data_IF_547548964762
#
_entry.id   IF_547548964762
#
_cell.length_a   1.000
_cell.length_b   1.000
_cell.length_c   1.000
_cell.angle_alpha   90.00
_cell.angle_beta   90.00
_cell.angle_gamma   90.00
#
_symmetry.space_group_name_H-M   'P 1'
#
loop_
_entity.id
_entity.type
_entity.pdbx_description
1 polymer ?
#
# COMPACT_ATOMS: atom_id res chain seq x y z
N UNK A 1 34.66 -20.54 -8.74
CA UNK A 1 33.87 -20.57 -8.01
C UNK A 1 33.27 -19.23 -7.25
N UNK A 2 33.87 -17.96 -8.12
CA UNK A 2 33.81 -17.08 -7.71
C UNK A 2 32.44 -16.14 -8.94
N UNK A 3 32.41 -16.58 -10.05
CA UNK A 3 30.79 -16.06 -11.03
C UNK A 3 29.71 -16.23 -10.00
N UNK A 4 30.01 -17.17 -9.06
CA UNK A 4 28.01 -17.71 -9.16
C UNK A 4 27.80 -16.72 -7.89
N UNK A 5 28.07 -16.12 -7.22
CA UNK A 5 27.45 -15.43 -6.05
C UNK A 5 27.08 -13.78 -6.38
N UNK A 6 27.68 -13.16 -7.54
CA UNK A 6 27.17 -11.94 -8.25
C UNK A 6 25.52 -12.05 -9.22
N UNK A 7 25.38 -13.38 -9.56
CA UNK A 7 24.13 -13.86 -10.07
C UNK A 7 22.90 -13.42 -8.36
N UNK A 8 23.37 -14.43 -7.70
CA UNK A 8 22.50 -14.19 -6.43
C UNK A 8 21.59 -12.83 -5.94
N UNK A 9 22.86 -11.52 -6.22
CA UNK A 9 22.20 -10.21 -6.14
C UNK A 9 22.12 -9.82 -6.98
N UNK A 10 21.71 -10.27 -7.81
CA UNK A 10 20.98 -9.31 -9.24
C UNK A 10 19.28 -9.80 -8.89
N UNK A 11 18.58 -10.95 -7.98
CA UNK A 11 17.97 -12.02 -7.85
C UNK A 11 16.73 -11.12 -6.94
N UNK A 12 17.03 -10.28 -5.83
CA UNK A 12 16.34 -9.75 -5.41
C UNK A 12 15.59 -8.24 -5.44
N UNK A 13 16.04 -7.31 -6.68
CA UNK A 13 15.41 -6.34 -7.17
C UNK A 13 14.28 -6.86 -8.09
N UNK A 14 13.97 -8.40 -8.36
CA UNK A 14 13.06 -8.67 -9.44
C UNK A 14 11.53 -8.98 -8.18
N UNK A 15 11.61 -8.51 -6.93
CA UNK A 15 10.57 -8.45 -6.44
C UNK A 15 9.47 -7.27 -6.74
N UNK A 16 9.99 -6.02 -7.55
CA UNK A 16 8.96 -5.46 -8.11
C UNK A 16 8.82 -5.55 -9.88
N UNK A 17 7.68 -6.53 -9.50
CA UNK A 17 7.39 -7.11 -10.77
C UNK A 17 7.41 -5.99 -12.00
N UNK A 18 7.22 -5.63 -13.11
CA UNK A 18 6.64 -5.04 -13.88
C UNK A 18 5.39 -4.93 -13.88
N UNK A 19 4.55 -5.57 -13.47
CA UNK A 19 3.22 -5.98 -13.30
C UNK A 19 2.49 -4.51 -12.78
N UNK A 20 2.83 -3.49 -13.12
CA UNK A 20 2.01 -2.20 -12.78
C UNK A 20 1.45 -1.40 -14.14
N UNK A 21 2.44 -1.91 -15.40
CA UNK A 21 1.61 -1.50 -16.52
C UNK A 21 0.70 -2.80 -16.87
N UNK A 22 0.49 -3.60 -16.77
CA UNK A 22 -0.53 -4.34 -17.45
C UNK A 22 -1.88 -4.34 -16.81
N UNK A 23 -2.13 -3.94 -15.70
CA UNK A 23 -3.20 -3.45 -15.10
C UNK A 23 -3.93 -2.28 -15.52
N UNK A 24 -3.08 -1.37 -15.58
CA UNK A 24 -3.56 -0.06 -15.78
C UNK A 24 -4.14 -0.23 -17.25
N UNK A 25 -3.53 -0.99 -18.49
CA UNK A 25 -3.82 -1.72 -20.14
C UNK A 25 -5.02 -2.28 -19.82
N UNK A 26 -5.28 -2.83 -18.78
CA UNK A 26 -6.39 -3.73 -18.58
C UNK A 26 -7.84 -3.06 -18.63
N UNK A 27 -7.89 -2.04 -17.67
CA UNK A 27 -9.10 -1.20 -17.19
C UNK A 27 -9.00 -0.08 -18.76
N UNK A 28 -7.69 0.33 -19.30
CA UNK A 28 -8.07 1.51 -20.24
C UNK A 28 -8.71 1.06 -21.60
N UNK A 29 -8.36 -0.62 -21.82
CA UNK A 29 -8.59 -1.38 -23.16
C UNK A 29 -10.73 -1.50 -23.06
N UNK A 30 -10.95 -1.49 -21.12
CA UNK A 30 -12.15 -1.97 -21.38
C UNK A 30 -13.41 -1.43 -22.19
N UNK A 31 -14.41 -2.34 -21.91
CA UNK A 31 -15.54 -1.65 -23.00
C UNK A 31 -16.74 -2.19 -22.61
N UNK A 32 -17.94 -1.51 -22.05
CA UNK A 32 -19.12 -2.01 -22.32
C UNK A 32 -19.82 -2.63 -23.35
N UNK A 33 -21.06 -3.70 -22.97
CA UNK A 33 -21.42 -4.18 -24.86
C UNK A 33 -22.50 -2.92 -25.16
N UNK A 34 -22.79 -2.59 -26.41
CA UNK A 34 -23.46 -2.14 -27.25
C UNK A 34 -24.58 -1.53 -26.70
N UNK A 35 -25.16 -2.06 -25.86
CA UNK A 35 -26.69 -1.74 -25.17
C UNK A 35 -26.81 -1.47 -23.84
N UNK A 36 -25.38 -0.73 -23.16
CA UNK A 36 -24.98 -0.53 -22.31
C UNK A 36 -25.70 0.89 -21.63
N UNK A 37 -26.03 1.16 -20.68
CA UNK A 37 -27.34 2.32 -20.26
C UNK A 37 -26.15 3.71 -20.59
N UNK A 38 -26.79 4.56 -20.67
CA UNK A 38 -25.64 6.12 -20.43
C UNK A 38 -24.79 6.12 -19.33
N UNK A 39 -25.64 5.84 -18.04
CA UNK A 39 -25.09 5.69 -16.80
C UNK A 39 -24.06 5.06 -16.65
N UNK A 40 -24.17 4.18 -17.09
CA UNK A 40 -22.79 2.68 -17.40
C UNK A 40 -21.89 3.26 -17.90
N UNK A 41 -22.11 3.93 -19.31
CA UNK A 41 -20.82 4.26 -19.85
C UNK A 41 -20.17 5.24 -19.26
N UNK A 42 -21.14 6.79 -18.72
CA UNK A 42 -20.59 7.45 -17.44
C UNK A 42 -19.64 6.90 -16.24
N UNK A 43 -20.22 6.01 -15.72
CA UNK A 43 -19.57 5.35 -14.79
C UNK A 43 -18.35 4.39 -15.41
N UNK A 44 -17.93 3.66 -16.27
CA UNK A 44 -16.82 3.15 -16.83
C UNK A 44 -15.97 4.70 -17.10
N UNK A 45 -16.30 5.84 -17.95
CA UNK A 45 -15.12 6.96 -18.04
C UNK A 45 -15.14 7.48 -16.68
N UNK A 46 -15.49 7.17 -15.24
CA UNK A 46 -15.27 7.76 -14.57
C UNK A 46 -13.97 6.87 -13.75
N UNK A 47 -14.53 5.28 -13.86
CA UNK A 47 -13.38 4.36 -13.20
C UNK A 47 -12.17 4.44 -13.67
N UNK A 48 -12.08 4.68 -15.61
CA UNK A 48 -11.20 4.85 -15.97
C UNK A 48 -10.05 5.97 -15.29
N UNK A 49 -10.73 7.55 -15.47
CA UNK A 49 -10.00 8.51 -14.73
C UNK A 49 -9.55 7.99 -13.57
N UNK A 50 -10.34 7.27 -12.94
CA UNK A 50 -9.75 7.38 -10.99
C UNK A 50 -8.90 6.22 -11.42
N UNK A 51 -8.63 4.66 -12.21
CA UNK A 51 -7.32 4.38 -12.27
C UNK A 51 -6.39 4.45 -12.84
N UNK A 52 -6.56 5.89 -13.92
CA UNK A 52 -5.08 5.94 -14.02
C UNK A 52 -4.71 7.56 -12.62
N UNK A 53 -5.33 7.94 -12.10
CA UNK A 53 -4.63 9.05 -10.44
C UNK A 53 -4.82 8.29 -9.51
N UNK A 54 -5.06 7.29 -9.84
CA UNK A 54 -4.59 5.90 -8.27
C UNK A 54 -4.02 5.46 -8.38
N UNK A 55 -3.23 5.22 -9.98
CA UNK A 55 -1.73 4.61 -10.25
C UNK A 55 -0.91 5.45 -10.14
N UNK A 56 -0.94 6.75 -10.12
CA UNK A 56 0.12 8.00 -9.98
C UNK A 56 0.08 8.26 -8.50
N UNK A 57 -1.21 7.87 -7.89
CA UNK A 57 -0.68 8.52 -6.02
C UNK A 57 -0.23 6.95 -5.45
N UNK A 58 -0.56 6.11 -5.32
CA UNK A 58 -0.26 4.73 -5.06
C UNK A 58 1.08 4.46 -5.18
N UNK A 59 2.03 4.92 -6.31
CA UNK A 59 3.02 4.35 -6.96
C UNK A 59 3.96 5.77 -6.02
N UNK A 60 3.43 6.75 -5.94
CA UNK A 60 4.06 7.76 -5.13
C UNK A 60 4.23 7.54 -3.91
N UNK A 61 2.80 6.59 -3.31
CA UNK A 61 3.51 6.71 -1.46
C UNK A 61 3.75 5.20 -1.54
N UNK A 62 4.00 4.32 -2.47
CA UNK A 62 4.73 3.23 -2.42
C UNK A 62 6.57 3.58 -2.32
N UNK A 63 6.68 4.18 -2.96
CA UNK A 63 8.15 5.26 -3.13
C UNK A 63 8.10 5.62 -1.97
N UNK A 64 7.43 6.31 -1.53
CA UNK A 64 7.64 7.18 0.12
C UNK A 64 7.83 6.03 0.83
N UNK A 65 6.89 5.06 1.32
CA UNK A 65 6.66 4.08 2.00
C UNK A 65 8.14 3.29 2.40
N UNK A 66 8.55 2.93 0.93
CA UNK A 66 9.85 2.24 0.66
C UNK A 66 10.68 2.80 1.33
N UNK A 67 11.12 4.31 1.11
CA UNK A 67 11.89 5.36 1.87
C UNK A 67 12.38 5.34 3.23
N UNK A 68 11.21 4.94 3.67
CA UNK A 68 10.80 5.31 4.99
C UNK A 68 11.55 3.75 5.52
N UNK A 69 10.90 2.66 5.07
CA UNK A 69 10.72 1.33 5.85
C UNK A 69 12.41 0.76 5.05
N UNK A 70 13.21 1.23 4.05
CA UNK A 70 14.23 1.45 4.08
C UNK A 70 15.78 2.24 4.79
N UNK A 71 14.90 2.92 5.01
CA UNK A 71 15.94 4.11 6.09
C UNK A 71 15.22 4.57 7.26
N UNK A 72 14.40 4.17 8.07
CA UNK A 72 13.69 4.58 8.95
C UNK A 72 14.90 6.17 10.33
N UNK A 73 14.08 7.18 9.45
CA UNK A 73 14.37 8.56 9.98
C UNK A 73 13.35 8.98 10.76
N UNK A 74 13.24 10.51 11.65
CA UNK A 74 11.75 11.42 11.60
C UNK A 74 12.11 12.41 10.24
N UNK A 75 12.62 12.14 9.24
CA UNK A 75 12.00 12.94 7.91
C UNK A 75 11.55 11.67 6.69
N UNK A 76 12.14 10.25 6.71
CA UNK A 76 11.08 9.61 5.93
C UNK A 76 10.20 9.52 6.99
N UNK A 77 9.71 9.20 8.18
CA UNK A 77 8.56 9.09 9.04
C UNK A 77 8.05 10.14 8.83
N UNK A 78 7.96 11.13 8.65
CA UNK A 78 7.26 12.85 8.68
C UNK A 78 6.58 12.49 6.94
N UNK A 79 7.10 12.42 6.03
CA UNK A 79 7.23 11.84 4.45
C UNK A 79 6.21 11.06 4.30
N UNK A 80 6.34 9.88 4.89
CA UNK A 80 5.16 8.62 4.85
C UNK A 80 4.27 8.98 5.49
N UNK A 81 4.04 9.46 6.72
CA UNK A 81 2.68 9.86 7.11
C UNK A 81 2.39 10.75 6.30
N UNK A 82 2.78 12.08 6.20
CA UNK A 82 2.30 12.81 4.87
C UNK A 82 1.27 12.30 3.70
N UNK A 83 2.42 11.44 2.74
CA UNK A 83 1.84 10.48 2.11
C UNK A 83 0.70 9.59 2.38
N UNK A 84 0.38 8.88 3.26
CA UNK A 84 -0.59 8.24 3.90
C UNK A 84 -1.73 9.34 4.15
N UNK A 85 -2.05 10.06 4.39
CA UNK A 85 -2.64 10.79 4.94
C UNK A 85 -3.06 11.61 3.42
N UNK A 86 -2.54 11.99 2.71
CA UNK A 86 -3.07 12.26 1.18
C UNK A 86 -4.01 11.45 0.86
N UNK A 87 -3.28 9.93 0.97
CA UNK A 87 -3.91 9.60 -0.06
C UNK A 87 -5.13 8.79 0.48
N UNK A 88 -5.73 9.03 1.74
CA UNK A 88 -6.68 8.66 2.20
C UNK A 88 -7.95 9.84 2.16
N UNK A 89 -7.26 10.48 1.83
CA UNK A 89 -8.21 11.68 1.71
C UNK A 89 -8.73 12.12 0.34
N UNK A 90 -7.68 11.19 -1.04
CA UNK A 90 -8.06 11.18 -1.75
C UNK A 90 -8.67 9.92 -2.50
N UNK A 91 -8.58 9.05 -1.43
CA UNK A 91 -9.89 7.49 -1.46
C UNK A 91 -10.90 7.98 -1.04
N UNK A 92 -10.83 9.14 -0.10
CA UNK A 92 -12.17 9.17 0.38
C UNK A 92 -13.12 10.51 -0.39
N UNK A 93 -12.55 10.94 -1.30
CA UNK A 93 -13.04 11.82 -2.69
C UNK A 93 -13.75 11.31 -3.74
N UNK A 94 -12.83 10.02 -3.72
CA UNK A 94 -13.32 8.95 -4.73
C UNK A 94 -14.63 8.38 -4.34
N UNK A 95 -14.44 7.83 -3.05
CA UNK A 95 -16.01 7.06 -2.33
C UNK A 95 -16.73 7.97 -1.94
N UNK A 96 -16.82 9.23 -1.95
CA UNK A 96 -17.68 10.29 -2.09
C UNK A 96 -18.68 10.65 -3.29
N UNK A 97 -17.91 10.51 -4.43
CA UNK A 97 -18.06 10.83 -5.99
C UNK A 97 -19.19 9.66 -6.29
N UNK A 98 -18.63 8.45 -6.14
CA UNK A 98 -19.52 7.44 -6.29
C UNK A 98 -20.42 6.68 -5.61
N UNK A 99 -20.50 7.82 -4.39
CA UNK A 99 -21.92 7.63 -3.68
C UNK A 99 -22.50 8.91 -4.20
N UNK A 100 -22.34 9.55 -4.41
CA UNK A 100 -22.98 10.83 -5.18
C UNK A 100 -23.41 10.63 -6.48
N UNK A 101 -22.24 10.22 -7.56
CA UNK A 101 -23.10 10.05 -9.19
C UNK A 101 -23.22 9.04 -9.16
N UNK A 102 -23.49 7.95 -8.48
CA UNK A 102 -23.76 6.59 -9.01
C UNK A 102 -24.75 5.59 -7.82
N UNK A 103 -25.61 6.22 -7.28
CA UNK A 103 -26.36 5.47 -5.90
C UNK A 103 -26.42 4.15 -6.16
N UNK A 104 -26.79 3.87 -7.54
CA UNK A 104 -28.12 2.83 -7.71
C UNK A 104 -26.67 2.12 -8.65
N UNK A 105 -25.73 1.93 -8.35
CA UNK A 105 -24.63 1.24 -8.77
C UNK A 105 -24.30 -0.54 -8.85
N UNK A 106 -25.08 -0.65 -8.29
CA UNK A 106 -25.68 -2.50 -8.22
C UNK A 106 -26.97 -3.04 -9.06
N UNK A 107 -27.20 -1.73 -9.69
CA UNK A 107 -28.13 -2.29 -10.67
C UNK A 107 -27.71 -2.02 -12.03
N UNK A 108 -25.96 -2.05 -12.37
CA UNK A 108 -25.97 -1.82 -13.40
C UNK A 108 -25.62 -3.35 -14.08
N UNK A 109 -26.01 -3.51 -15.13
CA UNK A 109 -25.70 -4.49 -16.40
C UNK A 109 -24.68 -5.47 -16.49
N UNK A 110 -23.49 -4.73 -16.44
CA UNK A 110 -22.23 -5.18 -16.69
C UNK A 110 -21.64 -5.85 -15.59
N UNK A 111 -21.38 -7.11 -15.11
CA UNK A 111 -20.89 -7.29 -13.58
C UNK A 111 -19.17 -7.03 -13.61
N UNK A 112 -18.50 -6.49 -14.52
CA UNK A 112 -17.46 -6.40 -14.24
C UNK A 112 -16.96 -4.94 -13.86
N UNK A 113 -17.49 -3.92 -14.51
CA UNK A 113 -18.25 -2.40 -13.79
C UNK A 113 -18.99 -2.84 -12.62
N UNK A 114 -19.81 -3.42 -11.72
CA UNK A 114 -20.36 -3.72 -10.67
C UNK A 114 -19.05 -3.85 -9.81
N UNK A 115 -18.69 -4.88 -10.20
CA UNK A 115 -16.96 -5.73 -8.93
C UNK A 115 -16.31 -4.49 -9.02
N UNK A 116 -16.00 -3.34 -9.96
CA UNK A 116 -15.31 -2.43 -10.07
C UNK A 116 -16.14 -1.20 -8.59
N UNK A 117 -17.05 -0.65 -8.62
CA UNK A 117 -17.91 -0.30 -8.00
C UNK A 117 -18.08 -0.76 -6.60
N UNK A 118 -17.91 -2.08 -6.50
CA UNK A 118 -18.40 -2.57 -5.37
C UNK A 118 -16.80 -2.36 -4.34
N UNK A 119 -15.69 -2.40 -5.22
CA UNK A 119 -14.22 -2.09 -4.51
C UNK A 119 -14.67 -0.43 -3.87
N UNK A 120 -15.47 0.69 -4.66
CA UNK A 120 -15.55 1.71 -3.73
C UNK A 120 -16.88 2.04 -2.72
N UNK A 121 -17.67 0.87 -2.33
CA UNK A 121 -18.32 0.56 -1.59
C UNK A 121 -17.73 0.84 -0.06
N UNK A 122 -16.69 0.32 -0.14
CA UNK A 122 -16.58 -0.48 1.30
C UNK A 122 -15.15 0.88 1.79
N UNK A 123 -16.33 1.04 2.38
CA UNK A 123 -15.57 2.43 3.67
C UNK A 123 -14.40 2.16 4.12
N UNK A 124 -13.34 2.73 3.51
CA UNK A 124 -11.99 2.51 3.97
C UNK A 124 -11.69 4.29 5.59
N UNK A 125 -10.34 3.75 6.08
CA UNK A 125 -9.98 5.30 6.92
C UNK A 125 -10.71 6.48 6.36
N UNK A 126 -10.28 6.94 5.12
CA UNK A 126 -10.65 8.29 4.53
C UNK A 126 -12.24 8.42 4.99
N UNK A 127 -12.56 7.53 5.36
CA UNK A 127 -14.59 8.74 6.26
C UNK A 127 -14.06 8.66 7.32
N UNK A 128 -12.76 8.80 7.59
CA UNK A 128 -12.28 9.37 9.24
C UNK A 128 -12.31 11.09 9.21
N UNK A 129 -11.99 11.67 10.30
CA UNK A 129 -11.72 12.87 10.67
C UNK A 129 -10.31 13.08 9.74
N UNK A 130 -10.08 14.29 9.54
CA UNK A 130 -8.60 14.28 8.68
C UNK A 130 -7.61 14.52 9.76
N UNK A 131 -7.85 15.13 11.44
CA UNK A 131 -7.27 14.25 12.54
C UNK A 131 -7.01 12.95 12.89
N UNK A 132 -8.13 12.08 13.12
CA UNK A 132 -8.38 11.03 13.00
C UNK A 132 -7.35 10.36 12.39
N UNK A 133 -7.44 10.51 10.96
CA UNK A 133 -6.31 9.86 9.72
C UNK A 133 -5.01 10.34 10.00
N UNK A 134 -4.65 11.26 10.12
CA UNK A 134 -2.91 11.59 10.88
C UNK A 134 -2.59 11.14 12.17
N UNK A 135 -3.49 10.90 12.99
CA UNK A 135 -3.80 10.35 14.30
C UNK A 135 -2.86 8.50 14.20
N UNK A 136 -4.07 7.82 13.22
CA UNK A 136 -3.68 6.76 13.27
C UNK A 136 -2.49 6.57 12.32
N UNK A 137 -2.04 7.33 11.71
CA UNK A 137 -0.93 7.14 10.82
C UNK A 137 0.13 7.11 11.68
N UNK A 138 0.36 8.24 12.39
CA UNK A 138 1.28 8.59 13.35
C UNK A 138 1.51 7.30 14.26
N UNK A 139 0.52 6.85 14.60
CA UNK A 139 0.75 5.34 16.05
C UNK A 139 1.13 4.71 15.14
N UNK A 140 0.66 3.73 14.00
CA UNK A 140 0.92 2.94 13.30
C UNK A 140 2.49 2.76 12.60
N UNK A 141 2.68 3.96 12.18
CA UNK A 141 3.74 4.33 11.62
C UNK A 141 5.19 3.93 12.92
N UNK A 142 4.53 4.62 14.30
CA UNK A 142 5.61 4.88 15.50
C UNK A 142 5.65 3.24 16.08
N UNK A 143 4.35 2.32 15.98
CA UNK A 143 4.67 0.88 16.50
C UNK A 143 5.33 0.21 15.36
N UNK A 144 5.52 0.34 13.89
CA UNK A 144 6.58 -0.28 13.17
C UNK A 144 7.80 -0.06 13.15
N UNK A 145 8.33 1.08 13.62
CA UNK A 145 9.14 1.70 14.08
C UNK A 145 10.05 0.73 15.45
N UNK A 146 8.76 1.06 16.23
CA UNK A 146 9.18 0.23 17.66
C UNK A 146 9.48 -1.37 17.47
N UNK A 147 8.79 -1.82 16.32
CA UNK A 147 8.82 -3.39 16.11
C UNK A 147 9.92 -3.33 15.16
N UNK A 148 10.54 -2.67 14.03
CA UNK A 148 11.72 -2.66 13.51
C UNK A 148 13.15 -2.38 14.38
N UNK A 149 12.88 -1.80 15.40
CA UNK A 149 14.15 -0.98 16.27
C UNK A 149 14.38 -1.53 17.17
N UNK A 150 13.72 -2.12 18.03
CA UNK A 150 13.89 -2.84 19.46
C UNK A 150 14.90 -3.75 19.44
N UNK A 151 15.71 -3.39 20.37
CA UNK A 151 17.35 -4.27 20.66
C UNK A 151 16.72 -5.16 22.07
N UNK A 152 16.73 -6.25 22.70
CA UNK A 152 16.96 -6.83 23.53
C UNK A 152 18.54 -7.02 24.41
N UNK A 153 18.30 -6.67 25.73
CA UNK A 153 19.70 -7.07 26.28
C UNK A 153 19.73 -8.44 27.29
N UNK A 154 21.31 -8.55 26.77
CA UNK A 154 21.48 -9.69 27.08
C UNK A 154 21.06 -10.20 28.62
N UNK A 155 20.87 -11.42 29.03
CA UNK A 155 20.19 -11.99 30.19
C UNK A 155 21.37 -11.19 31.47
N UNK A 156 22.36 -11.99 30.76
CA UNK A 156 23.75 -12.41 31.66
C UNK A 156 24.36 -11.14 31.53
N UNK A 157 24.65 -9.80 30.96
CA UNK A 157 25.09 -8.99 30.23
C UNK A 157 24.33 -7.93 29.83
N UNK A 158 23.98 -6.74 31.18
CA UNK A 158 22.71 -5.77 30.89
C UNK A 158 23.51 -5.21 29.84
N UNK A 159 24.43 -4.57 29.64
CA UNK A 159 25.04 -3.68 28.75
C UNK A 159 25.00 -3.97 27.49
N UNK A 160 25.08 -5.29 26.98
CA UNK A 160 25.16 -5.85 25.63
C UNK A 160 23.50 -5.92 24.89
N UNK A 161 23.35 -4.51 24.91
CA UNK A 161 21.91 -4.63 23.99
C UNK A 161 21.93 -4.51 22.46
N UNK A 162 22.45 -5.74 22.10
CA UNK A 162 22.09 -5.72 20.38
C UNK A 162 21.44 -7.21 19.37
N UNK A 163 20.51 -8.03 20.58
CA UNK A 163 19.80 -8.86 20.07
C UNK A 163 18.52 -7.96 19.10
N UNK A 164 18.56 -8.28 18.30
CA UNK A 164 17.28 -7.59 17.25
C UNK A 164 16.50 -9.22 16.93
N UNK A 165 15.26 -9.05 16.93
CA UNK A 165 14.16 -9.50 16.67
C UNK A 165 14.37 -10.50 15.19
N UNK A 166 14.85 -9.79 14.23
CA UNK A 166 14.92 -10.21 12.71
C UNK A 166 15.84 -11.68 12.72
N UNK A 167 17.24 -11.47 13.33
CA UNK A 167 18.20 -12.35 12.98
C UNK A 167 18.73 -12.79 14.36
N UNK A 168 18.70 -11.56 15.61
CA UNK A 168 19.40 -11.57 16.89
C UNK A 168 19.24 -12.86 17.99
N UNK A 169 17.85 -12.89 18.29
CA UNK A 169 17.06 -14.06 18.76
C UNK A 169 17.33 -15.27 18.40
N UNK A 170 16.74 -15.62 17.04
CA UNK A 170 16.53 -16.86 16.70
C UNK A 170 18.04 -17.55 16.57
N UNK A 171 18.98 -16.42 16.19
CA UNK A 171 20.33 -17.42 15.95
C UNK A 171 20.79 -17.85 17.08
N UNK A 172 20.56 -17.57 18.02
CA UNK A 172 21.97 -17.81 19.74
C UNK A 172 20.75 -19.04 20.26
N UNK A 173 19.33 -19.48 20.19
CA UNK A 173 19.17 -20.99 20.11
C UNK A 173 20.42 -22.05 20.00
N UNK A 174 20.45 -21.81 18.70
CA UNK A 174 21.52 -22.15 17.67
C UNK A 174 22.85 -22.97 17.77
N UNK A 175 23.59 -21.65 18.79
CA UNK A 175 25.08 -21.68 19.27
C UNK A 175 25.16 -22.33 20.46
N UNK A 176 24.20 -22.40 21.56
CA UNK A 176 24.19 -23.29 23.11
C UNK A 176 23.45 -24.66 22.54
N UNK A 177 23.53 -25.03 21.87
CA UNK A 177 22.81 -26.80 20.99
C UNK A 177 23.82 -27.21 20.26
N UNK A 178 25.16 -26.77 19.79
CA UNK A 178 26.39 -27.46 19.46
C UNK A 178 27.30 -27.20 20.77
#
# INVERSE_FOLDING_TARGET
MRVLLLAYLQTVAIQCSPTVAPALAEIESYTLAPDASPIEIEALNFIKEVNKKSSKAYNNLAVISWNYETNITDETEAAKATAEANNYKFEADIQKQVQQRFPNWEDFKDDELKRMFANFAIQGPGNMSTEHISKMTEILNKMETAYSTVTICDYHDKTKCNLRLDRGIYRREYLNLM
#
